data_IF_136418037887
#
_entry.id   IF_136418037887
#
_cell.length_a   1.000
_cell.length_b   1.000
_cell.length_c   1.000
_cell.angle_alpha   90.00
_cell.angle_beta   90.00
_cell.angle_gamma   90.00
#
_symmetry.space_group_name_H-M   'P 1'
#
loop_
_entity.id
_entity.type
_entity.pdbx_description
1 polymer ?
#
# COMPACT_ATOMS: atom_id res chain seq x y z
N UNK A 1 -0.30 5.02 14.89
CA UNK A 1 0.48 6.52 14.42
C UNK A 1 1.73 6.35 15.19
N UNK A 2 2.52 6.17 14.38
CA UNK A 2 4.45 6.08 14.92
C UNK A 2 4.90 7.07 15.54
N UNK A 3 4.31 8.60 15.49
CA UNK A 3 4.58 9.42 16.72
C UNK A 3 4.19 9.42 17.57
N UNK A 4 3.10 8.66 17.93
CA UNK A 4 2.34 8.79 19.16
C UNK A 4 2.87 7.68 20.26
N UNK A 5 3.51 6.45 19.57
CA UNK A 5 4.34 5.55 19.78
C UNK A 5 5.59 6.54 20.36
N UNK A 6 6.16 7.30 20.09
CA UNK A 6 7.19 7.96 20.18
C UNK A 6 6.98 9.01 21.25
N UNK A 7 5.53 9.00 21.86
CA UNK A 7 4.82 10.03 22.87
C UNK A 7 4.57 11.49 22.26
N UNK A 8 4.80 11.82 20.89
CA UNK A 8 3.86 12.51 20.14
C UNK A 8 2.70 13.08 20.31
N UNK A 9 1.86 14.09 20.91
CA UNK A 9 0.49 14.28 20.58
C UNK A 9 0.14 13.66 19.28
N UNK A 10 -0.85 12.53 19.69
CA UNK A 10 -1.96 12.30 18.10
C UNK A 10 -2.61 13.28 17.03
N UNK A 11 -3.11 14.66 18.02
CA UNK A 11 -3.65 15.99 17.56
C UNK A 11 -2.56 16.42 17.22
N UNK A 12 -1.63 17.10 17.25
CA UNK A 12 -0.53 17.55 16.83
C UNK A 12 0.09 17.33 15.37
N UNK A 13 0.53 15.47 15.30
CA UNK A 13 0.93 14.95 14.70
C UNK A 13 -0.42 14.66 13.49
N UNK A 14 -1.36 14.58 13.82
CA UNK A 14 -2.64 14.67 12.79
C UNK A 14 -2.87 15.81 12.27
N UNK A 15 -2.43 16.97 12.86
CA UNK A 15 -2.25 18.33 12.37
C UNK A 15 -1.45 18.75 11.00
N UNK A 16 -0.02 18.17 11.56
CA UNK A 16 0.85 18.33 10.69
C UNK A 16 1.22 17.82 9.36
N UNK A 17 0.57 16.47 9.48
CA UNK A 17 0.86 15.27 8.57
C UNK A 17 -0.50 15.81 7.12
N UNK A 18 -1.73 16.15 8.18
CA UNK A 18 -2.38 16.81 7.04
C UNK A 18 -1.97 18.15 6.24
N UNK A 19 -1.40 18.95 6.90
CA UNK A 19 -0.93 20.31 6.49
C UNK A 19 -0.18 19.74 4.94
N UNK A 20 0.91 19.03 5.55
CA UNK A 20 2.08 18.59 4.28
C UNK A 20 1.41 17.91 3.52
N UNK A 21 0.22 17.20 3.47
CA UNK A 21 -0.67 16.09 2.82
C UNK A 21 -1.34 17.20 1.82
N UNK A 22 -1.22 18.01 2.25
CA UNK A 22 -2.83 18.84 1.40
C UNK A 22 -1.46 20.15 0.67
N UNK A 23 -0.17 20.33 0.35
CA UNK A 23 0.81 20.83 0.28
C UNK A 23 0.92 20.01 -0.94
N UNK A 24 1.70 18.58 -0.70
CA UNK A 24 1.76 17.73 -1.69
C UNK A 24 0.91 17.72 -3.18
N UNK A 25 -0.54 17.44 -2.44
CA UNK A 25 -1.30 17.01 -2.85
C UNK A 25 -1.94 18.36 -4.31
N UNK A 26 -1.60 19.74 -3.48
CA UNK A 26 -1.70 20.87 -4.45
C UNK A 26 -0.24 20.85 -5.40
N UNK A 27 0.87 20.58 -5.19
CA UNK A 27 2.08 20.12 -5.71
C UNK A 27 1.80 19.21 -7.20
N UNK A 28 1.12 18.17 -6.93
CA UNK A 28 0.67 17.17 -7.94
C UNK A 28 -0.40 17.82 -8.98
N UNK A 29 -1.59 18.46 -7.93
CA UNK A 29 -2.75 18.57 -9.02
C UNK A 29 -2.59 19.82 -9.63
N UNK A 30 -2.17 20.88 -9.46
CA UNK A 30 -2.16 22.13 -9.79
C UNK A 30 -1.05 22.20 -10.79
N UNK A 31 0.09 21.51 -10.52
CA UNK A 31 1.95 21.60 -11.22
C UNK A 31 2.41 20.26 -11.57
N UNK A 32 1.48 19.40 -11.63
CA UNK A 32 1.88 18.27 -12.41
C UNK A 32 3.14 17.42 -11.98
N UNK A 33 3.89 18.09 -10.92
CA UNK A 33 4.88 17.59 -10.14
C UNK A 33 4.27 16.22 -9.69
N UNK A 34 5.78 15.38 -8.98
CA UNK A 34 5.96 14.25 -8.09
C UNK A 34 5.13 14.73 -6.86
N UNK A 35 4.51 13.60 -5.87
CA UNK A 35 4.26 13.89 -4.85
C UNK A 35 5.68 14.02 -3.97
N UNK A 36 5.67 14.83 -3.50
CA UNK A 36 7.09 15.75 -2.53
C UNK A 36 6.64 15.10 -0.86
N UNK A 37 5.75 14.57 -0.56
CA UNK A 37 4.95 14.13 0.67
C UNK A 37 6.09 13.86 1.43
N UNK A 38 7.00 12.60 1.59
CA UNK A 38 7.69 11.92 2.20
C UNK A 38 9.00 13.29 2.07
N UNK A 39 9.65 13.78 1.17
CA UNK A 39 10.50 15.11 1.09
C UNK A 39 10.70 15.91 2.67
N UNK A 40 8.87 16.27 2.22
CA UNK A 40 7.99 17.07 3.30
C UNK A 40 8.73 16.85 4.64
N UNK A 41 7.74 15.79 4.54
CA UNK A 41 8.20 14.89 6.18
C UNK A 41 9.92 14.75 7.06
N UNK A 42 10.29 14.42 6.03
CA UNK A 42 12.07 14.39 6.15
C UNK A 42 12.41 15.59 6.64
N UNK A 43 11.99 16.91 6.19
CA UNK A 43 12.45 18.17 6.32
C UNK A 43 11.76 18.85 7.48
N UNK A 44 10.86 18.01 8.05
CA UNK A 44 9.91 19.02 9.06
C UNK A 44 10.43 18.09 10.41
N UNK A 45 10.54 19.23 11.18
CA UNK A 45 11.84 18.85 12.45
C UNK A 45 10.52 18.10 13.56
N UNK A 46 9.56 17.91 13.86
CA UNK A 46 8.46 17.20 14.43
C UNK A 46 8.33 15.82 14.19
N UNK A 47 8.68 15.29 12.79
CA UNK A 47 8.67 14.49 12.30
C UNK A 47 10.20 13.91 12.43
N UNK A 48 11.22 14.21 13.03
CA UNK A 48 12.55 13.34 13.47
C UNK A 48 12.53 12.18 14.74
N UNK A 49 11.75 12.50 15.31
CA UNK A 49 11.79 10.73 15.93
C UNK A 49 11.12 9.51 15.09
N UNK A 50 10.55 9.78 14.02
CA UNK A 50 9.95 8.69 13.49
C UNK A 50 10.85 8.66 11.57
N UNK A 51 11.92 9.36 11.41
CA UNK A 51 12.25 9.23 10.24
C UNK A 51 13.43 8.07 10.25
N UNK A 52 13.96 7.62 10.72
CA UNK A 52 14.59 6.34 11.26
C UNK A 52 13.88 5.11 10.84
N UNK A 53 12.38 4.97 10.98
CA UNK A 53 11.28 4.12 10.63
C UNK A 53 10.48 4.44 9.60
N UNK A 54 10.81 5.44 8.78
CA UNK A 54 9.97 5.49 7.88
C UNK A 54 10.11 4.56 6.43
N UNK A 55 10.89 3.74 5.96
CA UNK A 55 11.26 3.31 4.70
C UNK A 55 10.35 1.54 5.77
N UNK A 56 10.46 1.05 6.40
CA UNK A 56 9.72 0.08 7.30
C UNK A 56 7.99 0.60 7.52
N UNK A 57 8.14 1.50 7.67
CA UNK A 57 6.61 2.25 7.95
C UNK A 57 5.92 2.27 6.66
N UNK A 58 6.67 2.35 5.35
CA UNK A 58 6.14 2.58 4.09
C UNK A 58 6.05 1.46 3.29
N UNK A 59 6.39 0.35 3.64
CA UNK A 59 6.83 -1.36 3.00
C UNK A 59 5.53 -1.26 2.57
N UNK A 60 5.60 -1.50 1.40
CA UNK A 60 3.88 -1.65 0.62
C UNK A 60 3.07 -3.02 1.06
N UNK A 61 4.22 -4.26 1.36
CA UNK A 61 3.72 -5.43 1.65
C UNK A 61 2.87 -5.33 2.80
N UNK A 62 3.01 -4.43 4.13
CA UNK A 62 2.36 -4.31 4.96
C UNK A 62 0.77 -3.82 5.18
N UNK A 63 0.81 -3.19 3.69
CA UNK A 63 -0.15 -2.31 3.17
C UNK A 63 -1.64 -3.15 2.80
N UNK A 64 -1.22 -4.45 2.39
CA UNK A 64 -2.10 -5.35 1.54
C UNK A 64 -3.22 -6.70 2.53
N UNK A 65 -3.16 -6.17 4.17
CA UNK A 65 -4.08 -6.54 4.62
C UNK A 65 -4.00 -8.65 4.81
N UNK A 66 -5.37 -9.13 4.31
CA UNK A 66 -5.50 -10.46 4.54
C UNK A 66 -5.45 -10.98 2.46
N UNK A 67 -5.21 -9.95 2.04
CA UNK A 67 -5.78 -9.99 0.43
C UNK A 67 -4.70 -11.54 0.11
N UNK A 68 -3.09 -12.01 0.95
CA UNK A 68 -2.77 -12.86 0.34
C UNK A 68 -3.74 -14.32 0.40
N UNK A 69 -3.91 -14.05 2.19
CA UNK A 69 -4.49 -15.36 2.90
C UNK A 69 -5.98 -15.53 1.80
N UNK A 70 -6.71 -14.50 1.58
CA UNK A 70 -7.87 -14.61 0.99
C UNK A 70 -7.99 -15.46 -0.68
N UNK A 71 -6.96 -14.76 -1.01
CA UNK A 71 -6.81 -15.46 -2.54
C UNK A 71 -7.09 -16.66 -2.23
N UNK A 72 -5.29 -17.21 -1.43
CA UNK A 72 -5.05 -18.45 -1.62
C UNK A 72 -6.64 -19.22 -0.59
N UNK A 73 -7.27 -19.24 0.05
CA UNK A 73 -7.92 -19.92 1.05
C UNK A 73 -9.80 -20.01 -0.35
N UNK A 74 -9.66 -18.96 -1.09
CA UNK A 74 -10.97 -18.86 -1.92
C UNK A 74 -10.94 -19.61 -3.18
N UNK A 75 -9.24 -19.51 -3.85
CA UNK A 75 -8.54 -20.35 -4.79
C UNK A 75 -8.41 -21.87 -4.35
N UNK A 76 -7.90 -22.38 -3.36
CA UNK A 76 -7.69 -23.86 -3.27
C UNK A 76 -9.41 -24.28 -2.38
N UNK A 77 -10.27 -23.33 -2.35
CA UNK A 77 -11.48 -24.24 -1.18
C UNK A 77 -12.95 -24.35 -2.45
N UNK A 78 -13.46 -22.62 -2.91
CA UNK A 78 -14.72 -22.70 -3.36
C UNK A 78 -13.94 -22.54 -5.03
N UNK A 79 -13.12 -22.08 -5.83
CA UNK A 79 -12.95 -21.86 -7.09
C UNK A 79 -12.18 -23.45 -6.98
N UNK A 80 -11.35 -24.38 -6.63
CA UNK A 80 -10.70 -25.59 -6.43
C UNK A 80 -12.06 -26.25 -6.75
N UNK A 81 -13.69 -26.61 -6.10
CA UNK A 81 -14.81 -27.16 -6.08
C UNK A 81 -15.13 -26.69 -7.17
N UNK A 82 -15.43 -25.73 -7.99
CA UNK A 82 -16.17 -25.38 -8.67
C UNK A 82 -15.70 -25.69 -10.39
N UNK A 83 -14.31 -26.06 -10.35
CA UNK A 83 -13.61 -26.56 -10.97
C UNK A 83 -13.40 -28.23 -11.15
N UNK A 84 -13.71 -28.54 -9.97
CA UNK A 84 -13.70 -30.66 -10.06
C UNK A 84 -14.51 -30.38 -11.40
N UNK A 85 -15.74 -30.10 -12.12
CA UNK A 85 -16.59 -30.79 -13.29
C UNK A 85 -15.46 -30.95 -14.69
N UNK A 86 -15.02 -29.45 -14.64
CA UNK A 86 -14.42 -29.30 -15.70
C UNK A 86 -12.56 -29.41 -15.70
N UNK A 87 -11.83 -30.88 -14.74
CA UNK A 87 -10.64 -30.93 -14.48
C UNK A 87 -9.85 -31.53 -15.84
N UNK A 88 -10.85 -32.28 -16.44
CA UNK A 88 -10.29 -33.04 -18.04
C UNK A 88 -10.11 -31.83 -19.24
N UNK A 89 -11.01 -30.35 -19.03
CA UNK A 89 -10.54 -29.74 -19.79
C UNK A 89 -9.77 -28.69 -19.74
N UNK A 90 -9.84 -28.23 -18.55
CA UNK A 90 -8.52 -27.28 -17.91
C UNK A 90 -7.23 -27.63 -17.61
N UNK A 91 -6.85 -29.28 -17.62
CA UNK A 91 -5.32 -29.70 -17.96
C UNK A 91 -5.25 -29.97 -19.61
N UNK A 92 -6.27 -30.08 -20.61
CA UNK A 92 -6.03 -29.71 -21.63
C UNK A 92 -5.63 -28.17 -22.30
N UNK A 93 -6.18 -27.30 -21.20
CA UNK A 93 -6.10 -26.21 -21.93
C UNK A 93 -4.25 -25.97 -22.51
N UNK A 94 -4.33 -24.90 -23.59
CA UNK A 94 -2.83 -24.73 -24.12
C UNK A 94 -2.89 -23.19 -23.87
N UNK A 95 -1.87 -22.73 -23.08
CA UNK A 95 -1.74 -20.99 -23.25
C UNK A 95 -1.62 -20.55 -24.96
N UNK A 96 -2.66 -19.73 -25.15
CA UNK A 96 -2.77 -18.94 -26.32
C UNK A 96 -1.81 -17.97 -26.15
N UNK A 97 -1.18 -18.08 -26.82
CA UNK A 97 0.29 -16.88 -27.35
C UNK A 97 -0.24 -15.71 -28.44
N UNK A 98 -0.27 -14.44 -27.90
CA UNK A 98 -0.27 -13.72 -28.85
C UNK A 98 0.50 -13.44 -29.90
N UNK A 99 0.66 -13.98 -31.33
CA UNK A 99 1.90 -13.71 -31.88
C UNK A 99 1.77 -12.43 -32.32
N UNK A 100 2.70 -11.53 -31.81
CA UNK A 100 2.86 -10.21 -31.85
C UNK A 100 4.43 -10.05 -32.87
#
# INVERSE_FOLDING_TARGET
MACVKKGLSRQDAHEEIRVLSHQAADNVKKHGKDNDLLERIRRTAFFNPILGELDTLLDPSTFVGRAPQQVEKFTSTEVKKALEPYASAVAKAETSTLSV
#
